data_IF_539635761784
#
_entry.id   IF_539635761784
#
_cell.length_a   1.000
_cell.length_b   1.000
_cell.length_c   1.000
_cell.angle_alpha   90.00
_cell.angle_beta   90.00
_cell.angle_gamma   90.00
#
_symmetry.space_group_name_H-M   'P 1'
#
loop_
_entity.id
_entity.type
_entity.pdbx_description
1 polymer ?
#
# COMPACT_ATOMS: atom_id res chain seq x y z
N UNK A 1 -23.64 30.71 -0.17
CA UNK A 1 -21.75 30.40 -0.16
C UNK A 1 -22.07 29.67 -1.39
N UNK A 2 -21.39 29.58 -2.85
CA UNK A 2 -21.58 28.30 -3.60
C UNK A 2 -20.20 28.06 -3.48
N UNK A 3 -19.86 26.58 -3.58
CA UNK A 3 -18.67 26.15 -3.58
C UNK A 3 -17.95 26.60 -4.75
N UNK A 4 -17.15 27.58 -4.68
CA UNK A 4 -16.33 27.39 -6.48
C UNK A 4 -15.77 26.23 -6.55
N UNK A 5 -15.83 25.86 -8.10
CA UNK A 5 -15.16 24.60 -8.82
C UNK A 5 -13.88 24.90 -8.78
N UNK A 6 -13.36 24.46 -8.33
CA UNK A 6 -11.54 24.34 -8.84
C UNK A 6 -11.75 23.82 -9.51
N UNK A 7 -11.37 24.64 -10.75
CA UNK A 7 -10.62 24.45 -12.11
C UNK A 7 -9.47 22.19 -11.66
N UNK A 8 -10.13 21.78 -12.54
CA UNK A 8 -9.25 20.40 -12.08
C UNK A 8 -8.39 20.42 -13.12
N UNK A 9 -6.78 20.34 -12.44
CA UNK A 9 -5.84 20.23 -13.19
C UNK A 9 -5.74 19.02 -13.65
N UNK A 10 -6.16 18.37 -14.71
CA UNK A 10 -5.52 17.61 -15.45
C UNK A 10 -4.63 16.79 -16.07
N UNK A 11 -3.91 16.31 -15.26
CA UNK A 11 -2.42 15.87 -15.70
C UNK A 11 -3.05 14.47 -15.74
N UNK A 12 -2.53 14.35 -16.80
CA UNK A 12 -2.04 12.51 -17.71
C UNK A 12 -1.37 11.57 -16.39
N UNK A 13 -2.48 10.52 -16.78
CA UNK A 13 -2.55 9.28 -15.60
C UNK A 13 -3.02 9.78 -13.83
N UNK A 14 -3.58 10.99 -14.21
CA UNK A 14 -3.83 11.59 -12.53
C UNK A 14 -3.05 11.37 -11.36
N UNK A 15 -3.65 11.31 -10.71
CA UNK A 15 -2.67 11.78 -8.92
C UNK A 15 -3.21 10.66 -7.84
N UNK A 16 -2.02 10.30 -7.02
CA UNK A 16 -2.26 8.99 -6.07
C UNK A 16 -2.67 10.27 -4.77
N UNK A 17 -3.79 9.89 -4.11
CA UNK A 17 -4.44 10.30 -3.14
C UNK A 17 -3.62 9.87 -1.75
N UNK A 18 -2.56 10.61 -1.21
CA UNK A 18 -2.41 10.66 0.25
C UNK A 18 -2.59 11.02 1.27
N UNK A 19 -2.76 11.00 2.31
CA UNK A 19 -4.05 11.49 3.55
C UNK A 19 -2.41 12.68 3.83
N UNK A 20 -3.11 14.26 4.22
CA UNK A 20 -1.64 15.02 4.61
C UNK A 20 -1.55 14.29 5.73
N UNK A 21 -2.30 13.84 6.88
CA UNK A 21 -1.85 13.28 8.39
C UNK A 21 -1.26 12.35 8.46
N UNK A 22 -0.62 11.36 7.49
CA UNK A 22 0.44 10.95 7.69
C UNK A 22 1.73 11.38 7.60
N UNK A 23 2.02 12.69 7.09
CA UNK A 23 3.20 13.39 6.93
C UNK A 23 3.15 13.82 8.39
N UNK A 24 2.09 14.31 8.70
CA UNK A 24 2.41 14.58 10.54
C UNK A 24 2.93 13.43 11.34
N UNK A 25 2.68 11.77 11.21
CA UNK A 25 3.16 11.16 12.11
C UNK A 25 4.33 10.29 11.96
N UNK A 26 4.69 10.34 12.76
CA UNK A 26 6.60 9.84 13.06
C UNK A 26 6.41 8.94 11.93
N UNK A 27 5.60 7.43 12.12
CA UNK A 27 6.08 6.23 11.54
C UNK A 27 6.11 6.54 9.76
N UNK A 28 5.34 7.74 9.31
CA UNK A 28 5.90 7.98 7.98
C UNK A 28 7.47 9.08 7.85
N UNK A 29 7.68 9.61 8.70
CA UNK A 29 8.63 10.37 8.51
C UNK A 29 10.16 10.15 8.76
N UNK A 30 10.34 8.96 9.53
CA UNK A 30 11.16 8.15 9.91
C UNK A 30 11.64 6.89 8.94
N UNK A 31 10.18 6.70 8.15
CA UNK A 31 10.50 5.65 6.63
C UNK A 31 12.35 5.64 6.29
N UNK A 32 12.92 4.52 6.06
CA UNK A 32 13.76 4.53 5.11
C UNK A 32 13.55 4.78 3.58
N UNK A 33 14.64 5.21 3.15
CA UNK A 33 14.31 5.68 1.76
C UNK A 33 13.35 4.52 1.01
N UNK A 34 14.47 3.08 1.35
CA UNK A 34 13.56 1.73 0.37
C UNK A 34 12.52 1.49 1.13
N UNK A 35 11.86 1.70 2.36
CA UNK A 35 10.99 1.35 2.80
C UNK A 35 9.53 2.46 1.98
N UNK A 36 9.49 3.72 2.03
CA UNK A 36 9.30 4.39 1.02
C UNK A 36 8.98 4.56 -0.39
N UNK A 37 9.99 3.74 -1.13
CA UNK A 37 10.10 3.44 -2.31
C UNK A 37 8.82 2.28 -2.41
N UNK A 38 9.21 0.99 -1.24
CA UNK A 38 7.85 0.29 -1.78
C UNK A 38 6.78 0.83 -1.28
N UNK A 39 6.39 1.27 -0.38
CA UNK A 39 4.94 2.29 -0.31
C UNK A 39 4.16 2.52 -1.37
N UNK A 40 5.64 3.63 -2.43
CA UNK A 40 4.89 3.92 -3.12
C UNK A 40 4.72 3.32 -4.33
N UNK A 41 5.49 2.24 -4.58
CA UNK A 41 4.60 0.70 -5.41
C UNK A 41 3.84 0.42 -5.28
N UNK A 42 3.05 0.46 -3.95
CA UNK A 42 1.91 -0.52 -2.72
C UNK A 42 0.53 0.70 -3.41
N UNK A 43 1.00 2.11 -3.22
CA UNK A 43 -0.05 3.21 -3.72
C UNK A 43 -0.25 2.97 -4.98
N UNK A 44 0.84 2.92 -5.74
CA UNK A 44 0.41 3.13 -7.33
C UNK A 44 -0.58 2.14 -7.78
N UNK A 45 -0.49 1.26 -7.77
CA UNK A 45 -0.99 -0.14 -7.44
C UNK A 45 -3.07 -0.14 -7.02
N UNK A 46 -2.94 0.99 -6.14
CA UNK A 46 -4.31 1.36 -5.56
C UNK A 46 -5.27 1.72 -6.54
N UNK A 47 -6.59 1.49 -6.78
CA UNK A 47 -7.23 1.80 -8.07
C UNK A 47 -8.90 2.60 -7.30
N UNK A 48 -8.89 1.77 -6.09
CA UNK A 48 -10.27 2.57 -4.71
C UNK A 48 -10.81 1.31 -4.51
N UNK A 49 -10.54 -0.29 -5.39
CA UNK A 49 -11.68 -0.74 -4.80
C UNK A 49 -10.88 -2.50 -4.86
N UNK A 50 -9.86 -2.42 -4.42
CA UNK A 50 -8.36 -3.50 -4.62
C UNK A 50 -7.54 -3.20 -3.10
N UNK A 51 -7.74 -2.36 -2.33
CA UNK A 51 -6.93 -2.54 -1.06
C UNK A 51 -7.34 -3.90 -0.45
N UNK A 52 -5.77 -4.63 -0.32
CA UNK A 52 -6.16 -6.30 -0.21
C UNK A 52 -5.27 -6.45 -0.96
N UNK A 53 -5.15 -6.42 -2.94
CA UNK A 53 -4.78 -7.16 -3.36
C UNK A 53 -3.41 -5.76 -3.97
N UNK A 54 -2.59 -5.55 -3.33
CA UNK A 54 -1.31 -4.84 -3.65
C UNK A 54 -0.22 -5.67 -3.15
N UNK A 55 0.84 -5.06 -4.27
CA UNK A 55 1.83 -6.31 -4.20
C UNK A 55 3.18 -5.62 -4.38
N UNK A 56 3.95 -6.00 -3.52
CA UNK A 56 5.79 -5.67 -4.03
C UNK A 56 6.61 -6.86 -4.71
N UNK A 57 6.87 -7.46 -5.41
CA UNK A 57 7.86 -8.23 -5.94
C UNK A 57 8.92 -7.91 -6.59
N UNK A 58 10.13 -8.86 -5.80
CA UNK A 58 11.70 -8.62 -7.11
C UNK A 58 11.40 -8.19 -8.05
N UNK A 59 10.29 -8.85 -8.78
CA UNK A 59 10.48 -8.88 -10.55
C UNK A 59 9.75 -7.20 -10.37
N UNK A 60 8.46 -6.99 -9.71
CA UNK A 60 8.16 -5.57 -9.76
C UNK A 60 8.79 -4.44 -9.76
N UNK A 61 9.91 -4.88 -8.45
CA UNK A 61 11.41 -3.62 -8.23
C UNK A 61 11.69 -3.62 -9.32
N UNK A 62 12.10 -4.78 -10.51
CA UNK A 62 12.97 -4.22 -11.44
C UNK A 62 12.66 -3.22 -12.65
N UNK A 63 10.86 -2.79 -12.27
CA UNK A 63 10.43 -2.02 -13.46
C UNK A 63 10.86 -0.77 -12.59
N UNK A 64 10.73 -0.61 -11.11
CA UNK A 64 10.76 0.50 -10.91
C UNK A 64 12.22 0.95 -10.10
N UNK A 65 13.61 0.25 -10.99
CA UNK A 65 14.90 0.47 -11.06
C UNK A 65 15.49 -0.17 -9.89
N UNK A 66 14.96 -1.41 -10.13
CA UNK A 66 15.89 -1.94 -9.08
C UNK A 66 15.36 -2.01 -6.98
N UNK A 67 15.53 -3.36 -6.64
CA UNK A 67 15.75 -3.62 -5.03
C UNK A 67 16.23 -5.01 -5.43
N UNK A 68 17.33 -4.94 -4.14
CA UNK A 68 17.58 -6.41 -3.91
C UNK A 68 16.44 -6.89 -3.10
N UNK A 69 16.53 -8.06 -3.22
CA UNK A 69 15.78 -8.91 -2.36
C UNK A 69 15.29 -8.81 -1.13
N UNK A 70 16.58 -8.79 0.32
CA UNK A 70 16.67 -8.84 0.99
C UNK A 70 16.28 -7.37 1.77
N UNK A 71 16.44 -6.16 0.99
CA UNK A 71 15.92 -5.07 1.25
C UNK A 71 14.44 -5.01 0.85
N UNK A 72 13.88 -5.32 -0.24
CA UNK A 72 12.43 -5.50 0.02
C UNK A 72 11.86 -5.97 0.85
N UNK A 73 12.60 -7.33 1.56
CA UNK A 73 11.63 -7.93 2.69
C UNK A 73 12.12 -7.14 4.08
N UNK A 74 13.39 -6.28 4.45
CA UNK A 74 13.17 -5.34 5.12
C UNK A 74 12.27 -4.45 5.24
N UNK A 75 12.19 -3.46 4.21
CA UNK A 75 11.10 -2.63 3.68
C UNK A 75 9.68 -3.31 3.96
N UNK A 76 9.51 -4.23 3.46
CA UNK A 76 8.16 -4.51 3.69
C UNK A 76 8.23 -4.88 5.63
N UNK A 77 8.87 -5.11 5.93
CA UNK A 77 9.02 -5.26 7.16
C UNK A 77 8.54 -4.30 7.83
N UNK A 78 9.20 -3.34 8.01
CA UNK A 78 9.59 -2.29 8.23
C UNK A 78 8.02 -1.33 8.21
N UNK A 79 7.49 -1.02 7.39
CA UNK A 79 6.19 -0.58 6.34
C UNK A 79 4.40 -1.20 7.36
N UNK A 80 4.84 -2.82 8.20
CA UNK A 80 4.28 -3.42 8.51
C UNK A 80 4.28 -3.08 10.03
N UNK A 81 5.89 -3.03 10.57
CA UNK A 81 5.83 -2.41 12.56
C UNK A 81 5.37 -1.35 12.24
N UNK A 82 5.31 -0.54 11.20
CA UNK A 82 4.95 1.10 10.93
C UNK A 82 3.45 1.10 11.32
N UNK A 83 2.74 -0.01 10.82
CA UNK A 83 1.62 0.24 10.67
C UNK A 83 1.02 0.86 9.79
N UNK A 84 1.64 0.77 8.51
CA UNK A 84 1.41 1.55 7.33
C UNK A 84 0.78 0.58 5.96
N UNK A 85 1.06 -0.99 6.47
CA UNK A 85 0.76 -1.54 5.39
C UNK A 85 -0.09 -2.97 6.96
N UNK A 86 -0.92 -3.77 6.13
CA UNK A 86 -1.12 -4.89 6.87
C UNK A 86 -0.65 -6.28 5.61
N UNK A 87 -0.45 -7.34 5.92
CA UNK A 87 -0.35 -8.33 4.67
C UNK A 87 -1.62 -8.70 5.07
N UNK A 88 -2.40 -8.85 3.92
CA UNK A 88 -3.52 -9.24 3.25
C UNK A 88 -3.79 -10.84 2.92
N UNK A 89 -2.61 -11.11 2.67
CA UNK A 89 -2.02 -12.66 2.08
C UNK A 89 -0.71 -13.19 2.04
N UNK A 90 -0.82 -14.57 2.51
CA UNK A 90 0.50 -14.82 2.88
C UNK A 90 1.50 -15.43 1.54
N UNK A 91 2.58 -15.09 1.39
CA UNK A 91 3.42 -15.82 -0.15
C UNK A 91 3.11 -17.53 0.76
N UNK A 92 3.11 -18.36 -0.48
CA UNK A 92 2.85 -19.65 -0.87
C UNK A 92 4.43 -19.95 -1.60
N UNK A 93 4.99 -21.20 -1.14
CA UNK A 93 5.94 -21.87 -2.33
C UNK A 93 5.78 -23.23 -1.88
N UNK A 94 5.27 -24.10 -2.89
CA UNK A 94 4.63 -25.19 -3.02
C UNK A 94 4.18 -25.71 -4.31
N UNK A 95 4.20 -27.32 -3.66
CA UNK A 95 3.52 -27.86 -5.68
C UNK A 95 2.56 -27.63 -6.15
N UNK A 96 1.79 -26.87 -5.44
CA UNK A 96 0.49 -26.42 -5.88
C UNK A 96 0.76 -25.13 -6.64
N UNK A 97 2.35 -24.40 -6.63
CA UNK A 97 2.49 -23.07 -7.07
C UNK A 97 2.95 -22.32 -6.24
N UNK A 98 3.39 -20.82 -6.78
CA UNK A 98 4.18 -19.84 -5.77
C UNK A 98 3.15 -18.80 -6.67
N UNK A 99 2.79 -18.30 -4.78
CA UNK A 99 1.99 -17.31 -4.70
C UNK A 99 2.82 -16.01 -3.84
N UNK A 100 2.63 -14.79 -4.43
CA UNK A 100 3.13 -13.41 -3.60
C UNK A 100 2.22 -13.25 -2.58
N UNK A 101 3.00 -12.58 -1.38
CA UNK A 101 2.38 -11.99 -0.67
C UNK A 101 1.38 -10.43 -0.98
N UNK A 102 0.05 -10.36 -0.31
CA UNK A 102 -0.39 -9.09 -0.71
C UNK A 102 -0.62 -8.53 0.53
N UNK A 103 -0.95 -7.15 0.51
CA UNK A 103 -0.91 -6.17 1.10
C UNK A 103 -2.04 -5.23 0.93
N UNK A 104 -2.46 -4.58 1.85
CA UNK A 104 -3.77 -3.42 2.51
C UNK A 104 -2.63 -2.01 3.15
N UNK A 105 -3.14 -0.87 2.65
CA UNK A 105 -2.78 0.33 3.44
C UNK A 105 -3.58 0.46 4.53
N UNK A 106 -3.19 0.54 5.36
CA UNK A 106 -3.83 0.33 6.65
C UNK A 106 -5.12 1.69 7.30
N UNK A 107 -4.77 2.98 6.57
CA UNK A 107 -5.64 3.89 6.40
C UNK A 107 -7.04 3.83 5.76
N UNK A 108 -7.61 2.92 4.42
CA UNK A 108 -7.86 2.57 4.06
C UNK A 108 -8.61 1.02 4.09
N UNK A 109 -10.02 1.21 4.33
CA UNK A 109 -10.64 -0.14 4.16
C UNK A 109 -10.62 -1.04 3.56
N UNK A 110 -10.45 -2.36 4.14
CA UNK A 110 -9.83 -3.72 3.39
C UNK A 110 -11.03 -3.53 2.33
N UNK A 111 -10.88 -3.77 1.28
CA UNK A 111 -11.85 -4.11 0.03
C UNK A 111 -11.93 -5.55 -0.19
N UNK A 112 -12.96 -6.17 -0.46
CA UNK A 112 -13.20 -7.66 -1.04
C UNK A 112 -12.51 -7.87 -2.51
N UNK A 113 -11.75 -8.93 -2.15
CA UNK A 113 -10.68 -8.89 -3.40
C UNK A 113 -11.10 -10.12 -3.87
N UNK A 114 -12.21 -10.63 -4.75
CA UNK A 114 -12.39 -12.11 -5.50
C UNK A 114 -11.35 -12.61 -6.02
N UNK A 115 -11.17 -14.15 -5.78
CA UNK A 115 -9.92 -14.78 -6.32
C UNK A 115 -8.70 -14.46 -5.71
N UNK A 116 -8.58 -14.03 -4.83
CA UNK A 116 -7.29 -13.16 -4.04
C UNK A 116 -6.62 -14.07 -3.31
N UNK A 117 -8.09 -14.86 -2.67
CA UNK A 117 -7.92 -15.64 -1.13
C UNK A 117 -7.11 -14.88 0.12
N UNK A 118 -7.57 -13.79 0.34
CA UNK A 118 -6.88 -13.31 1.59
C UNK A 118 -7.11 -14.10 2.74
N UNK A 119 -6.50 -13.94 3.85
CA UNK A 119 -6.03 -14.22 5.01
C UNK A 119 -7.20 -13.22 5.96
N UNK A 120 -7.64 -11.69 5.51
CA UNK A 120 -7.98 -11.14 6.16
C UNK A 120 -9.23 -10.98 5.77
N UNK A 121 -10.33 -10.26 6.66
CA UNK A 121 -11.63 -10.22 6.29
C UNK A 121 -11.91 -8.40 5.39
N UNK A 122 -12.51 -8.08 4.61
CA UNK A 122 -13.03 -7.22 4.31
C UNK A 122 -13.39 -6.14 5.34
N UNK A 123 -13.40 -4.97 5.41
CA UNK A 123 -13.85 -3.85 6.32
C UNK A 123 -14.49 -2.88 5.92
N UNK A 124 -15.41 -2.07 6.42
CA UNK A 124 -16.20 -1.12 6.29
C UNK A 124 -15.42 -0.03 6.55
N UNK A 125 -14.12 0.45 7.73
CA UNK A 125 -13.66 1.25 8.05
C UNK A 125 -12.14 1.06 8.32
N UNK A 126 -11.54 1.86 7.98
CA UNK A 126 -10.12 1.70 7.48
C UNK A 126 -9.55 1.38 9.67
N UNK A 127 -8.49 0.29 9.26
CA UNK A 127 -7.75 -0.21 10.42
C UNK A 127 -7.13 0.89 11.26
N UNK A 128 -6.50 1.77 11.01
CA UNK A 128 -5.86 2.64 11.24
C UNK A 128 -6.45 4.13 11.03
N UNK A 129 -7.59 4.75 12.20
CA UNK A 129 -7.87 5.79 11.89
C UNK A 129 -6.69 6.72 11.92
N UNK A 130 -6.52 7.73 11.33
CA UNK A 130 -5.36 8.66 11.10
C UNK A 130 -6.09 9.89 11.92
N UNK A 131 -5.30 10.73 12.75
CA UNK A 131 -5.42 11.69 14.33
C UNK A 131 -4.49 12.95 13.53
N UNK A 132 -4.42 14.23 14.35
CA UNK A 132 -3.37 15.32 14.39
C UNK A 132 -2.46 14.57 15.28
N UNK A 133 -1.18 14.32 15.02
CA UNK A 133 0.02 13.70 15.56
C UNK A 133 0.29 14.36 17.04
#
# INVERSE_FOLDING_TARGET
>A
MGKKKRDAETVQGGFFALPSLLMEHREFRELTPSALKVLMVLISQYKGSNNGDLAATHSMMKDWGGMAEGTLGKSLRELQERDLIIKSRQNRKGREGARCALYALTWRRIDECPGKDLCIRPTIVASRKLSKA
#
